data_IF_968637258795
#
_entry.id   IF_968637258795
#
_cell.length_a   1.000
_cell.length_b   1.000
_cell.length_c   1.000
_cell.angle_alpha   90.00
_cell.angle_beta   90.00
_cell.angle_gamma   90.00
#
_symmetry.space_group_name_H-M   'P 1'
#
loop_
_entity.id
_entity.type
_entity.pdbx_description
1 polymer ?
#
# COMPACT_ATOMS: atom_id res chain seq x y z
N UNK A 1 11.79 1.07 -34.91
CA UNK A 1 11.51 -0.57 -33.74
C UNK A 1 10.80 -0.12 -32.08
N UNK A 2 9.60 -0.88 -32.45
CA UNK A 2 9.20 -1.09 -31.23
C UNK A 2 9.06 -2.14 -30.18
N UNK A 3 9.89 -1.97 -29.27
CA UNK A 3 9.99 -2.96 -28.25
C UNK A 3 9.08 -3.44 -27.53
N UNK A 4 8.61 -4.39 -28.05
CA UNK A 4 7.59 -5.18 -27.12
C UNK A 4 7.62 -5.23 -25.50
N UNK A 5 6.96 -4.94 -24.98
CA UNK A 5 6.92 -4.88 -23.34
C UNK A 5 6.05 -6.04 -22.84
N UNK A 6 6.91 -7.29 -22.92
CA UNK A 6 6.14 -8.20 -21.95
C UNK A 6 5.72 -8.40 -21.01
N UNK A 7 4.60 -7.75 -20.51
CA UNK A 7 4.25 -7.88 -19.52
C UNK A 7 3.64 -9.37 -18.80
N UNK A 8 4.49 -9.62 -18.49
CA UNK A 8 4.48 -10.92 -17.57
C UNK A 8 3.59 -10.73 -16.15
N UNK A 9 2.34 -10.83 -16.02
CA UNK A 9 1.23 -11.30 -14.61
C UNK A 9 2.50 -11.96 -13.52
N UNK A 10 3.12 -11.64 -12.73
CA UNK A 10 3.69 -11.82 -12.00
C UNK A 10 2.98 -12.85 -10.81
N UNK A 11 1.30 -13.04 -11.31
CA UNK A 11 0.34 -13.86 -10.38
C UNK A 11 0.69 -15.43 -10.90
N UNK A 12 1.44 -16.05 -11.56
CA UNK A 12 1.88 -17.17 -11.98
C UNK A 12 3.46 -17.59 -12.06
N UNK A 13 3.97 -17.62 -10.62
CA UNK A 13 5.06 -18.71 -10.88
C UNK A 13 4.79 -19.36 -9.67
N UNK A 14 3.80 -20.16 -9.50
CA UNK A 14 3.75 -21.74 -9.42
C UNK A 14 5.22 -22.78 -9.26
N UNK A 15 6.09 -23.18 -8.00
CA UNK A 15 6.85 -24.10 -8.32
C UNK A 15 8.34 -23.20 -8.41
N UNK A 16 8.88 -22.00 -7.69
CA UNK A 16 9.92 -21.42 -7.67
C UNK A 16 10.08 -21.64 -5.98
N UNK A 17 10.93 -22.98 -5.74
CA UNK A 17 11.26 -23.25 -4.42
C UNK A 17 12.02 -21.94 -4.03
N UNK A 18 12.16 -21.34 -2.46
CA UNK A 18 13.10 -20.01 -2.12
C UNK A 18 14.33 -20.39 -2.22
N UNK A 19 14.96 -21.76 -2.69
CA UNK A 19 16.12 -21.88 -2.71
C UNK A 19 16.88 -20.95 -3.97
N UNK A 20 17.08 -19.64 -4.00
CA UNK A 20 17.94 -19.49 -4.73
C UNK A 20 16.85 -18.59 -6.09
N UNK A 21 16.37 -17.41 -6.01
CA UNK A 21 15.86 -16.73 -7.64
C UNK A 21 17.02 -16.79 -7.99
N UNK A 22 17.77 -16.76 -9.20
CA UNK A 22 18.68 -16.53 -10.40
C UNK A 22 18.93 -14.97 -10.15
N UNK A 23 20.24 -14.71 -10.53
CA UNK A 23 20.57 -13.46 -10.14
C UNK A 23 19.99 -12.14 -11.16
N UNK A 24 19.31 -12.26 -12.23
CA UNK A 24 18.51 -11.52 -12.64
C UNK A 24 17.17 -11.52 -12.23
N UNK A 25 16.64 -12.53 -11.71
CA UNK A 25 15.76 -12.45 -11.11
C UNK A 25 15.29 -11.88 -9.74
N UNK A 26 16.71 -11.94 -8.76
CA UNK A 26 16.84 -11.04 -7.65
C UNK A 26 17.06 -9.32 -8.15
N UNK A 27 18.31 -9.32 -8.79
CA UNK A 27 17.80 -8.09 -9.59
C UNK A 27 16.29 -7.26 -9.72
N UNK A 28 15.38 -8.28 -10.41
CA UNK A 28 14.15 -7.90 -10.74
C UNK A 28 13.29 -7.70 -9.39
N UNK A 29 13.39 -8.53 -8.74
CA UNK A 29 12.84 -8.54 -7.31
C UNK A 29 12.90 -7.29 -6.63
N UNK A 30 13.87 -7.04 -6.08
CA UNK A 30 14.77 -5.55 -6.06
C UNK A 30 13.83 -4.25 -6.54
N UNK A 31 14.15 -4.24 -7.53
CA UNK A 31 13.56 -2.69 -8.52
C UNK A 31 12.24 -2.70 -8.61
N UNK A 32 11.07 -4.35 -8.36
CA UNK A 32 9.84 -4.00 -8.22
C UNK A 32 9.43 -3.25 -7.13
N UNK A 33 10.31 -4.13 -5.37
CA UNK A 33 10.19 -3.58 -4.53
C UNK A 33 10.17 -2.40 -4.25
N UNK A 34 11.55 -1.75 -4.82
CA UNK A 34 11.60 -0.15 -4.95
C UNK A 34 10.83 0.57 -5.58
N UNK A 35 10.01 0.18 -6.73
CA UNK A 35 8.92 1.01 -7.68
C UNK A 35 7.47 0.76 -6.53
N UNK A 36 7.30 -0.42 -5.84
CA UNK A 36 6.20 -0.42 -5.20
C UNK A 36 6.22 0.91 -3.84
N UNK A 37 6.98 1.25 -3.25
CA UNK A 37 7.62 1.63 -2.18
C UNK A 37 7.49 3.50 -3.04
N UNK A 38 7.64 3.61 -3.71
CA UNK A 38 7.85 4.86 -4.47
C UNK A 38 6.30 5.13 -4.92
N UNK A 39 5.63 4.16 -5.12
CA UNK A 39 4.10 4.45 -5.67
C UNK A 39 3.53 4.18 -4.11
N UNK A 40 3.92 3.84 -3.02
CA UNK A 40 3.27 3.99 -1.63
C UNK A 40 3.35 6.02 -1.52
N UNK A 41 4.88 5.86 -1.52
CA UNK A 41 5.03 7.56 -1.37
C UNK A 41 4.17 8.53 -2.25
N UNK A 42 4.25 8.03 -3.07
CA UNK A 42 3.22 8.90 -4.24
C UNK A 42 1.88 9.08 -3.57
N UNK A 43 1.74 7.85 -3.48
CA UNK A 43 -0.41 7.77 -2.98
C UNK A 43 -0.39 8.30 -1.31
N UNK A 44 0.66 8.29 -0.38
CA UNK A 44 0.80 9.17 0.57
C UNK A 44 0.63 10.75 0.40
N UNK A 45 1.18 11.20 -0.53
CA UNK A 45 1.55 12.92 -1.03
C UNK A 45 -0.03 12.67 -1.75
N UNK A 46 -0.45 12.07 -2.23
CA UNK A 46 -1.80 12.31 -3.16
C UNK A 46 -3.14 12.31 -1.71
N UNK A 47 -2.75 11.68 -0.61
CA UNK A 47 -3.88 11.26 0.34
C UNK A 47 -4.66 10.05 0.20
N UNK A 48 -4.19 9.43 -1.42
CA UNK A 48 -4.56 8.14 -1.67
C UNK A 48 -3.78 7.00 -0.71
N UNK A 49 -4.96 6.51 0.25
CA UNK A 49 -4.68 5.79 1.35
C UNK A 49 -5.06 4.41 0.77
N UNK A 50 -6.25 4.18 -0.25
CA UNK A 50 -6.12 2.64 -1.22
C UNK A 50 -4.98 2.23 -1.41
N UNK A 51 -4.59 3.28 -2.32
CA UNK A 51 -3.30 2.96 -3.39
C UNK A 51 -1.85 2.66 -2.25
N UNK A 52 -1.67 3.37 -1.64
CA UNK A 52 -0.47 3.06 -0.30
C UNK A 52 -0.81 2.07 0.65
N UNK A 53 -1.95 2.03 0.97
CA UNK A 53 -2.51 0.34 1.81
C UNK A 53 -1.98 -0.90 0.92
N UNK A 54 -2.37 -0.50 -0.32
CA UNK A 54 -2.20 -1.43 -1.59
C UNK A 54 -0.51 -2.12 -1.71
N UNK A 55 0.03 -0.95 -1.81
CA UNK A 55 1.99 -0.60 -2.23
C UNK A 55 2.22 -1.59 -0.73
N UNK A 56 2.48 -1.03 0.22
CA UNK A 56 2.42 -1.36 1.40
C UNK A 56 2.17 -3.18 1.89
N UNK A 57 1.48 -3.30 1.28
CA UNK A 57 0.60 -4.80 1.89
C UNK A 57 1.17 -5.43 0.85
N UNK A 58 2.10 -5.38 -0.87
CA UNK A 58 2.55 -5.97 -1.64
C UNK A 58 3.81 -6.09 -1.40
N UNK A 59 4.20 -4.96 -0.59
CA UNK A 59 5.86 -4.86 -0.61
C UNK A 59 6.12 -6.08 0.84
N UNK A 60 5.07 -6.18 1.91
CA UNK A 60 5.18 -6.50 2.76
C UNK A 60 5.44 -8.13 2.32
N UNK A 61 4.26 -8.38 1.65
CA UNK A 61 4.14 -10.14 1.41
C UNK A 61 5.74 -10.67 0.22
N UNK A 62 5.94 -9.73 -0.61
CA UNK A 62 7.29 -9.98 -1.20
C UNK A 62 8.25 -10.14 -0.26
N UNK A 63 8.59 -9.21 0.54
CA UNK A 63 9.77 -8.81 1.68
C UNK A 63 9.83 -10.57 2.70
N UNK A 64 8.54 -10.95 3.19
CA UNK A 64 8.09 -12.34 3.42
C UNK A 64 8.42 -13.40 3.12
N UNK A 65 8.03 -13.49 1.33
CA UNK A 65 8.34 -14.85 0.52
C UNK A 65 9.23 -15.03 -0.20
N UNK A 66 10.21 -13.87 -0.72
CA UNK A 66 11.34 -13.54 -1.29
C UNK A 66 12.53 -13.23 -0.75
N UNK A 67 12.69 -12.64 0.43
CA UNK A 67 14.08 -12.09 1.40
C UNK A 67 14.23 -13.23 2.29
N UNK A 68 15.47 -13.50 2.82
CA UNK A 68 15.88 -14.52 3.55
C UNK A 68 15.78 -13.58 5.25
N UNK A 69 14.32 -13.80 5.58
CA UNK A 69 13.89 -13.53 7.21
C UNK A 69 15.36 -13.59 8.16
N UNK A 70 15.96 -14.48 8.14
CA UNK A 70 17.39 -14.10 8.91
C UNK A 70 18.16 -13.10 9.05
N UNK A 71 18.39 -12.37 7.91
CA UNK A 71 18.75 -10.88 7.52
C UNK A 71 18.48 -9.44 8.69
N UNK A 72 19.26 -9.40 9.47
CA UNK A 72 18.49 -8.01 10.21
C UNK A 72 18.07 -6.86 9.18
N UNK A 73 18.42 -6.65 8.35
CA UNK A 73 18.51 -5.48 7.58
C UNK A 73 16.41 -5.77 6.84
N UNK A 74 15.96 -7.80 6.33
CA UNK A 74 14.79 -7.53 6.12
C UNK A 74 13.91 -7.49 7.11
N UNK A 75 14.59 -8.24 8.82
CA UNK A 75 13.55 -7.87 9.60
C UNK A 75 13.09 -6.30 9.99
N UNK A 76 14.20 -5.51 10.59
CA UNK A 76 14.34 -3.72 9.96
C UNK A 76 13.11 -3.46 9.24
N UNK A 77 12.98 -4.04 7.87
CA UNK A 77 12.44 -3.14 6.90
C UNK A 77 10.80 -3.83 6.91
N UNK A 78 10.40 -5.06 7.18
CA UNK A 78 9.49 -5.79 7.89
C UNK A 78 8.76 -4.67 8.62
N UNK A 79 9.64 -4.76 10.04
CA UNK A 79 9.15 -4.00 10.70
C UNK A 79 8.41 -2.62 10.65
N UNK A 80 9.41 -1.86 9.96
CA UNK A 80 9.13 -0.56 9.63
C UNK A 80 7.70 -0.35 8.51
N UNK A 81 7.39 -1.88 7.80
CA UNK A 81 6.07 -1.70 6.84
C UNK A 81 5.37 -2.32 7.19
N UNK A 82 5.52 -3.10 8.96
CA UNK A 82 4.25 -3.36 9.25
C UNK A 82 3.72 -2.26 10.34
N UNK A 83 4.62 -0.98 11.06
CA UNK A 83 4.50 0.54 11.21
C UNK A 83 3.40 0.96 10.46
N UNK A 84 3.71 0.78 9.06
CA UNK A 84 3.42 1.61 7.87
C UNK A 84 1.44 0.99 7.42
N UNK A 85 1.58 0.18 7.68
CA UNK A 85 0.30 -0.47 6.89
C UNK A 85 -0.44 0.07 8.61
N UNK A 86 -0.15 0.41 9.39
CA UNK A 86 -1.42 1.15 10.36
C UNK A 86 -1.00 2.54 10.28
N UNK A 87 -1.02 3.16 9.65
CA UNK A 87 -0.98 4.89 9.16
C UNK A 87 -2.60 4.97 8.49
N UNK A 88 -3.03 5.62 9.11
CA UNK A 88 -4.26 6.27 8.01
C UNK A 88 -3.90 7.34 7.25
N UNK A 89 -4.00 6.73 6.15
CA UNK A 89 -3.58 8.05 4.81
C UNK A 89 -4.81 8.19 4.41
N UNK A 90 -5.09 9.44 4.39
CA UNK A 90 -6.47 9.85 3.56
C UNK A 90 -7.78 10.15 4.34
N UNK A 91 -7.85 10.27 5.61
CA UNK A 91 -8.82 10.28 6.53
C UNK A 91 -9.57 11.09 6.40
N UNK A 92 -10.71 11.78 5.34
CA UNK A 92 -11.47 12.31 5.50
C UNK A 92 -11.84 12.98 6.88
N UNK A 93 -11.91 14.52 7.33
CA UNK A 93 -12.40 14.86 8.67
C UNK A 93 -13.97 14.09 8.43
N UNK A 94 -14.43 14.01 10.01
CA UNK A 94 -15.66 13.41 10.09
C UNK A 94 -17.02 14.66 9.51
N UNK A 95 -17.50 14.52 8.23
CA UNK A 95 -18.17 15.18 7.52
C UNK A 95 -19.53 16.18 8.44
N UNK A 96 -19.39 16.95 8.84
CA UNK A 96 -20.60 18.11 9.37
C UNK A 96 -21.76 17.50 9.76
N UNK A 97 -22.63 16.38 8.63
CA UNK A 97 -23.63 16.39 8.29
C UNK A 97 -25.03 16.18 9.87
N UNK A 98 -23.99 15.42 10.64
CA UNK A 98 -25.07 15.26 12.07
C UNK A 98 -25.25 16.39 12.69
N UNK A 99 -24.35 17.35 12.58
CA UNK A 99 -24.29 18.71 13.51
C UNK A 99 -25.12 19.95 12.37
N UNK A 100 -25.06 19.67 11.23
CA UNK A 100 -25.94 20.55 9.97
C UNK A 100 -27.08 20.31 10.25
N UNK A 101 -27.65 18.96 10.39
CA UNK A 101 -28.84 18.35 10.32
C UNK A 101 -29.45 18.32 11.42
N UNK A 102 -28.61 18.39 13.09
CA UNK A 102 -28.94 18.93 14.43
C UNK A 102 -29.51 20.46 14.09
N UNK A 103 -28.52 21.13 13.45
CA UNK A 103 -28.91 22.75 13.59
C UNK A 103 -30.44 23.32 12.66
N UNK A 104 -30.42 22.30 11.65
CA UNK A 104 -31.41 22.42 10.46
C UNK A 104 -32.84 22.08 10.88
N UNK A 105 -32.92 20.67 12.26
CA UNK A 105 -33.96 20.27 12.64
C UNK A 105 -34.45 21.45 13.85
N UNK A 106 -33.13 21.70 14.69
CA UNK A 106 -33.48 23.20 15.71
C UNK A 106 -34.73 24.23 15.01
N UNK A 107 -34.04 24.46 13.70
CA UNK A 107 -34.70 25.73 13.55
C UNK A 107 -35.81 25.68 12.78
N UNK A 108 -36.04 24.37 12.02
CA UNK A 108 -37.59 24.06 11.97
C UNK A 108 -38.42 23.63 13.10
N UNK A 109 -37.51 23.29 14.29
CA UNK A 109 -38.73 23.86 15.63
C UNK A 109 -39.10 25.02 15.80
N UNK A 110 -38.12 25.83 15.51
CA UNK A 110 -38.60 27.14 16.20
C UNK A 110 -39.53 27.98 15.81
N UNK A 111 -39.60 27.83 13.59
CA UNK A 111 -40.77 28.09 12.90
C UNK A 111 -42.04 27.93 13.45
N UNK A 112 -42.35 26.75 13.48
CA UNK A 112 -43.74 25.99 13.75
C UNK A 112 -43.91 26.58 15.19
N UNK A 113 -43.69 27.67 16.22
CA UNK A 113 -44.07 28.01 17.30
C UNK A 113 -44.50 29.66 17.25
#
# INVERSE_FOLDING_TARGET
MRQLVRIERIDSVGHADPALLSPSQSFFLRENLKLRLVNARLGLLARDGRGFHEDIGQATRWLDRYFDGGAKAVQSSANVLKGLQKVDVGVEAPGLNETLDAVRNFKLARDKK
#
